data_IF_117703344097
#
_entry.id   IF_117703344097
#
_cell.length_a   1.000
_cell.length_b   1.000
_cell.length_c   1.000
_cell.angle_alpha   90.00
_cell.angle_beta   90.00
_cell.angle_gamma   90.00
#
_symmetry.space_group_name_H-M   'P 1'
#
loop_
_entity.id
_entity.type
_entity.pdbx_description
1 polymer ?
#
# COMPACT_ATOMS: atom_id res chain seq x y z
N UNK A 1 2.55 14.74 -2.59
CA UNK A 1 1.19 14.18 -2.92
C UNK A 1 0.87 13.67 -4.02
N UNK A 2 0.13 12.91 -4.81
CA UNK A 2 -0.51 12.11 -6.06
C UNK A 2 -0.58 13.64 -6.94
N UNK A 3 -1.59 14.34 -6.07
CA UNK A 3 -2.31 15.41 -6.69
C UNK A 3 -0.90 16.52 -6.87
N UNK A 4 0.03 17.14 -6.27
CA UNK A 4 1.23 17.74 -6.54
C UNK A 4 1.75 17.05 -7.61
N UNK A 5 1.98 16.03 -7.60
CA UNK A 5 3.06 15.17 -8.63
C UNK A 5 1.85 15.51 -10.12
N UNK A 6 0.93 15.22 -10.10
CA UNK A 6 0.09 15.62 -11.35
C UNK A 6 0.13 16.98 -11.82
N UNK A 7 -0.05 17.59 -11.20
CA UNK A 7 0.00 19.33 -11.56
C UNK A 7 1.84 19.33 -11.79
N UNK A 8 2.73 18.82 -11.11
CA UNK A 8 3.51 19.41 -11.85
C UNK A 8 4.16 18.63 -12.67
N UNK A 9 3.48 17.43 -13.31
CA UNK A 9 3.65 17.02 -14.47
C UNK A 9 2.88 17.35 -15.51
N UNK A 10 1.87 18.22 -15.53
CA UNK A 10 0.87 18.57 -16.48
C UNK A 10 1.37 19.91 -16.89
N UNK A 11 1.81 20.69 -15.71
CA UNK A 11 2.04 22.38 -16.19
C UNK A 11 3.73 22.20 -16.39
N UNK A 12 4.58 20.97 -16.08
CA UNK A 12 6.47 21.58 -15.92
C UNK A 12 6.20 20.30 -17.29
N UNK A 13 6.35 18.91 -16.48
CA UNK A 13 7.15 17.88 -17.33
C UNK A 13 7.06 17.59 -18.70
N UNK A 14 5.72 17.61 -18.75
CA UNK A 14 5.16 16.97 -19.90
C UNK A 14 5.83 17.65 -21.50
N UNK A 15 5.42 18.82 -20.77
CA UNK A 15 5.74 20.26 -21.68
C UNK A 15 7.97 20.39 -22.07
N UNK A 16 8.56 20.35 -20.69
CA UNK A 16 9.69 19.85 -21.28
C UNK A 16 10.39 18.63 -21.72
N UNK A 17 9.51 17.57 -21.34
CA UNK A 17 9.80 16.27 -22.25
C UNK A 17 9.21 16.59 -24.05
N UNK A 18 8.51 17.14 -24.38
CA UNK A 18 7.83 16.90 -25.34
C UNK A 18 8.97 18.09 -26.15
N UNK A 19 9.60 19.15 -25.93
CA UNK A 19 10.33 19.89 -26.45
C UNK A 19 11.99 19.54 -26.10
N UNK A 20 12.59 18.38 -25.54
CA UNK A 20 13.49 17.93 -25.50
C UNK A 20 13.42 16.29 -26.40
N UNK A 21 12.02 16.04 -26.98
CA UNK A 21 12.05 14.86 -27.84
C UNK A 21 11.21 15.91 -29.21
N UNK A 22 11.54 16.94 -29.40
CA UNK A 22 10.96 17.56 -30.68
C UNK A 22 9.74 17.41 -30.96
N UNK A 23 8.62 17.09 -30.10
CA UNK A 23 7.01 16.69 -30.35
C UNK A 23 6.57 18.16 -30.09
N UNK A 24 5.49 17.98 -30.31
CA UNK A 24 4.35 19.20 -29.91
C UNK A 24 3.30 18.63 -29.58
N UNK A 25 2.48 19.55 -29.16
CA UNK A 25 0.88 19.02 -27.64
C UNK A 25 -0.03 18.92 -28.70
N UNK A 26 0.69 19.25 -30.07
CA UNK A 26 -0.98 18.35 -31.27
C UNK A 26 -0.13 16.79 -31.23
N UNK A 27 0.70 16.53 -31.37
CA UNK A 27 1.23 15.12 -31.89
C UNK A 27 1.49 14.18 -30.65
N UNK A 28 1.88 14.95 -29.42
CA UNK A 28 1.84 13.84 -28.39
C UNK A 28 0.85 14.72 -27.12
N UNK A 29 -0.39 13.62 -26.68
CA UNK A 29 -1.46 14.32 -25.51
C UNK A 29 -1.13 12.87 -24.71
N UNK A 30 -1.00 13.62 -23.16
CA UNK A 30 -1.32 12.56 -22.04
C UNK A 30 -3.05 12.75 -21.62
N UNK A 31 -3.60 11.81 -21.20
CA UNK A 31 -4.79 12.46 -20.87
C UNK A 31 -4.55 12.06 -19.05
N UNK A 32 -5.45 13.16 -18.59
CA UNK A 32 -5.37 13.20 -16.92
C UNK A 32 -5.56 11.59 -16.12
N UNK A 33 -6.26 11.28 -16.42
CA UNK A 33 -6.14 9.37 -16.22
C UNK A 33 -4.95 9.08 -16.12
N UNK A 34 -3.89 9.00 -17.55
CA UNK A 34 -3.54 8.54 -17.90
C UNK A 34 -2.31 8.50 -17.11
N UNK A 35 -2.20 10.04 -16.60
CA UNK A 35 -1.14 10.97 -15.92
C UNK A 35 -0.72 10.41 -14.41
N UNK A 36 -2.24 10.04 -13.77
CA UNK A 36 -2.41 9.91 -12.40
C UNK A 36 -1.87 8.11 -12.67
N UNK A 37 -2.64 7.17 -13.69
CA UNK A 37 -2.19 5.93 -13.83
C UNK A 37 -0.27 5.95 -13.42
N UNK A 38 0.06 6.31 -14.34
CA UNK A 38 1.88 6.47 -14.70
C UNK A 38 2.35 6.72 -13.24
N UNK A 39 1.77 7.90 -12.60
CA UNK A 39 2.15 8.58 -10.87
C UNK A 39 2.03 6.58 -10.44
N UNK A 40 1.11 6.03 -10.00
CA UNK A 40 0.67 5.47 -9.14
C UNK A 40 0.96 3.62 -9.38
N UNK A 41 0.83 3.71 -10.77
CA UNK A 41 1.29 2.54 -11.66
C UNK A 41 2.85 2.27 -11.64
N UNK A 42 3.10 3.21 -12.20
CA UNK A 42 4.41 2.97 -12.89
C UNK A 42 5.54 3.95 -11.85
N UNK A 43 5.46 4.69 -11.34
CA UNK A 43 6.45 5.01 -10.57
C UNK A 43 6.00 5.51 -9.32
N UNK A 44 6.66 4.73 -8.42
CA UNK A 44 6.19 4.97 -6.58
C UNK A 44 7.70 5.52 -5.79
N UNK A 45 7.57 7.14 -5.69
CA UNK A 45 8.64 7.94 -5.67
C UNK A 45 8.43 8.70 -4.67
N UNK A 46 9.38 9.76 -3.62
CA UNK A 46 8.79 10.88 -2.83
C UNK A 46 9.26 11.68 -3.44
N UNK A 47 9.90 11.96 -4.86
CA UNK A 47 10.20 13.25 -5.99
C UNK A 47 9.31 13.06 -7.23
N UNK A 48 10.08 13.77 -8.30
CA UNK A 48 9.61 13.78 -9.46
C UNK A 48 9.99 12.98 -10.80
N UNK A 49 11.44 12.63 -10.45
CA UNK A 49 12.68 12.37 -11.16
C UNK A 49 11.93 10.77 -11.69
N UNK A 50 11.76 9.47 -11.69
CA UNK A 50 11.48 8.75 -12.12
C UNK A 50 9.99 9.20 -13.07
N UNK A 51 9.04 9.77 -12.37
CA UNK A 51 7.87 10.43 -13.35
C UNK A 51 8.47 11.48 -14.78
N UNK A 52 9.41 12.09 -14.37
CA UNK A 52 10.18 13.09 -15.30
C UNK A 52 10.58 12.11 -16.91
N UNK A 53 11.08 10.31 -16.38
CA UNK A 53 12.18 9.20 -17.03
C UNK A 53 11.28 8.87 -17.51
N UNK A 54 9.50 8.27 -16.99
CA UNK A 54 8.63 7.38 -17.59
C UNK A 54 7.61 8.44 -18.85
N UNK A 55 7.76 9.85 -18.37
CA UNK A 55 6.84 10.64 -19.08
C UNK A 55 7.50 10.34 -20.52
N UNK A 56 9.43 10.90 -20.72
CA UNK A 56 10.15 11.15 -21.52
C UNK A 56 10.34 9.63 -22.51
N UNK A 57 10.17 8.43 -21.85
CA UNK A 57 9.95 7.17 -22.13
C UNK A 57 8.80 6.98 -23.08
N UNK A 58 7.77 7.73 -22.67
CA UNK A 58 6.23 7.90 -23.76
C UNK A 58 6.98 8.70 -24.95
N UNK A 59 7.58 9.69 -24.51
CA UNK A 59 8.37 10.75 -25.82
C UNK A 59 8.76 10.02 -27.01
N UNK A 60 9.70 9.34 -26.44
CA UNK A 60 10.48 8.17 -26.82
C UNK A 60 9.94 7.46 -28.10
N UNK A 61 8.71 6.78 -27.34
CA UNK A 61 7.71 5.72 -28.33
C UNK A 61 6.95 6.39 -29.21
N UNK A 62 6.46 8.01 -28.76
CA UNK A 62 5.60 8.90 -29.97
C UNK A 62 6.19 8.82 -30.99
N UNK A 63 7.61 9.28 -30.26
CA UNK A 63 8.85 9.66 -31.84
C UNK A 63 8.63 8.53 -32.50
N UNK A 64 9.26 7.01 -32.05
CA UNK A 64 9.54 6.14 -33.04
C UNK A 64 8.08 6.03 -33.69
N UNK A 65 6.58 5.66 -33.09
CA UNK A 65 5.40 5.63 -34.07
C UNK A 65 5.16 6.87 -34.77
N UNK A 66 5.56 7.87 -35.19
CA UNK A 66 5.54 8.96 -35.78
C UNK A 66 6.34 8.89 -37.01
N UNK A 67 7.76 8.43 -36.46
CA UNK A 67 8.32 8.02 -37.76
C UNK A 67 8.60 6.79 -38.59
N UNK A 68 8.21 6.53 -37.47
CA UNK A 68 7.82 5.11 -38.47
C UNK A 68 6.40 5.34 -39.48
N UNK A 69 5.63 6.24 -39.70
CA UNK A 69 4.62 6.58 -40.05
C UNK A 69 3.57 5.61 -39.83
N UNK A 70 3.52 4.99 -38.65
CA UNK A 70 2.09 4.46 -37.67
C UNK A 70 1.55 5.03 -37.31
N UNK A 71 1.75 6.88 -36.79
CA UNK A 71 0.37 7.25 -36.19
C UNK A 71 1.42 8.78 -36.81
N UNK A 72 0.60 9.48 -36.75
CA UNK A 72 0.64 10.70 -37.01
C UNK A 72 0.86 11.55 -35.66
N UNK A 73 0.04 11.28 -34.39
CA UNK A 73 -0.43 11.47 -33.60
C UNK A 73 -0.81 10.78 -32.33
N UNK A 74 -0.45 10.55 -31.13
CA UNK A 74 -0.70 9.83 -30.10
C UNK A 74 -1.12 10.79 -28.96
N UNK A 75 -2.21 9.88 -28.20
CA UNK A 75 -3.04 10.26 -27.37
C UNK A 75 -2.98 9.36 -26.26
N UNK A 76 -2.22 9.00 -25.46
CA UNK A 76 -1.89 8.37 -24.41
C UNK A 76 -3.02 8.05 -23.49
N UNK A 77 -3.97 7.42 -22.99
CA UNK A 77 -5.01 7.05 -22.08
C UNK A 77 -4.50 6.16 -21.20
N UNK A 78 -5.47 5.78 -20.44
CA UNK A 78 -5.37 4.17 -19.23
C UNK A 78 -4.84 3.02 -20.11
N UNK A 79 -5.94 2.73 -20.85
CA UNK A 79 -6.15 1.82 -21.90
C UNK A 79 -4.86 1.58 -22.84
N UNK A 80 -4.04 2.26 -22.81
CA UNK A 80 -2.52 2.21 -24.16
C UNK A 80 -1.33 2.18 -23.19
N UNK A 81 -1.66 2.50 -21.98
CA UNK A 81 -0.53 2.36 -21.23
C UNK A 81 0.83 1.21 -20.84
N UNK A 82 -0.15 0.07 -21.17
CA UNK A 82 0.65 -1.51 -20.88
C UNK A 82 1.19 -1.40 -22.35
N UNK A 83 0.90 -1.09 -23.52
CA UNK A 83 1.89 -1.04 -24.66
C UNK A 83 2.88 -0.12 -24.96
N UNK A 84 2.34 1.15 -24.27
CA UNK A 84 3.57 1.79 -24.05
C UNK A 84 4.92 1.62 -22.96
N UNK A 85 4.77 1.44 -21.98
CA UNK A 85 5.36 1.30 -20.41
C UNK A 85 5.56 -0.29 -20.32
N UNK A 86 5.07 -1.23 -20.51
CA UNK A 86 5.01 -2.74 -20.29
C UNK A 86 3.70 -2.86 -19.33
N UNK A 87 3.76 -3.75 -18.19
CA UNK A 87 2.54 -4.01 -17.47
C UNK A 87 2.94 -3.45 -16.16
N UNK A 88 2.13 -3.21 -15.36
CA UNK A 88 2.02 -2.07 -14.04
C UNK A 88 2.91 -2.65 -13.01
N UNK A 89 4.06 -1.69 -12.93
CA UNK A 89 4.69 -2.30 -11.51
C UNK A 89 4.64 -2.08 -10.44
N UNK A 90 3.71 -1.54 -10.07
CA UNK A 90 2.50 -1.25 -8.64
C UNK A 90 1.39 -1.60 -8.72
N UNK A 91 0.65 -2.38 -8.27
CA UNK A 91 -0.22 -3.11 -8.02
C UNK A 91 -1.16 -2.09 -6.95
N UNK A 92 -2.63 -1.69 -7.29
CA UNK A 92 -3.07 -1.16 -6.44
C UNK A 92 -3.54 -2.13 -4.76
N UNK A 93 -3.38 -1.57 -3.54
CA UNK A 93 -3.46 -2.31 -2.39
C UNK A 93 -5.03 -3.16 -2.67
N UNK A 94 -4.99 -4.62 -2.52
CA UNK A 94 -6.19 -5.79 -2.52
C UNK A 94 -6.87 -4.63 -1.37
N UNK A 95 -8.20 -4.37 -1.46
CA UNK A 95 -9.43 -4.21 -0.15
C UNK A 95 -9.99 -5.20 -0.34
N UNK A 96 -10.07 -5.89 0.91
CA UNK A 96 -11.17 -7.10 1.32
C UNK A 96 -12.34 -6.86 1.22
N UNK A 97 -13.29 -7.32 0.36
CA UNK A 97 -15.00 -6.62 -0.04
C UNK A 97 -15.57 -7.16 1.03
N UNK A 98 -14.90 -7.86 2.10
CA UNK A 98 -15.64 -8.47 3.25
C UNK A 98 -14.59 -8.95 4.66
N UNK A 99 -15.40 -8.44 5.72
CA UNK A 99 -14.46 -8.41 6.89
C UNK A 99 -13.95 -9.76 7.10
N UNK A 100 -12.62 -9.95 7.39
CA UNK A 100 -12.31 -11.44 7.98
C UNK A 100 -12.12 -11.07 9.21
N UNK A 101 -12.13 -12.79 10.15
CA UNK A 101 -11.26 -12.56 11.10
C UNK A 101 -10.49 -12.82 11.62
N UNK A 102 -9.95 -11.93 12.56
CA UNK A 102 -8.68 -11.89 12.68
C UNK A 102 -7.44 -10.76 12.00
N UNK A 103 -8.06 -10.37 10.90
CA UNK A 103 -7.09 -9.36 10.02
C UNK A 103 -7.99 -7.82 9.93
N UNK A 104 -7.14 -6.90 10.44
CA UNK A 104 -6.87 -5.74 10.73
C UNK A 104 -6.62 -4.80 9.71
N UNK A 105 -6.66 -3.70 9.13
CA UNK A 105 -5.71 -2.93 8.10
C UNK A 105 -5.88 -1.58 9.04
N UNK A 106 -4.42 -1.36 9.21
CA UNK A 106 -3.46 -0.76 9.87
C UNK A 106 -3.38 0.86 8.68
N UNK A 107 -3.66 1.83 8.96
CA UNK A 107 -2.91 2.97 8.21
C UNK A 107 -1.33 3.38 8.10
N UNK A 108 -0.59 3.51 6.89
CA UNK A 108 0.88 3.74 6.97
C UNK A 108 1.04 4.93 6.23
N UNK A 109 1.69 5.75 7.15
CA UNK A 109 2.44 6.62 6.17
C UNK A 109 3.93 6.25 5.70
N UNK A 110 4.26 6.87 4.52
CA UNK A 110 5.64 6.19 4.04
C UNK A 110 6.31 7.33 3.21
N UNK A 111 7.73 7.77 2.51
CA UNK A 111 8.23 8.79 1.62
C UNK A 111 6.88 8.86 0.48
N UNK A 112 6.42 7.84 0.38
CA UNK A 112 5.76 8.09 -0.91
C UNK A 112 4.40 8.19 -0.88
N UNK A 113 3.97 8.36 0.58
CA UNK A 113 2.65 8.64 0.28
C UNK A 113 1.93 7.71 1.70
N UNK A 114 0.62 7.52 1.80
CA UNK A 114 -0.01 6.58 2.57
C UNK A 114 0.04 5.31 1.57
N UNK A 115 -0.22 4.20 3.11
CA UNK A 115 -0.47 3.20 2.43
C UNK A 115 -0.72 2.37 3.40
N UNK A 116 -1.63 1.08 3.21
CA UNK A 116 -2.05 0.30 3.95
C UNK A 116 -1.59 -0.85 4.33
N UNK A 117 -1.45 -1.24 5.83
CA UNK A 117 -0.80 -2.41 6.70
C UNK A 117 -1.82 -3.46 7.12
N UNK A 118 -1.63 -4.84 6.55
CA UNK A 118 -2.23 -5.81 6.88
C UNK A 118 -2.10 -6.27 8.17
N UNK A 119 -2.70 -6.67 9.57
CA UNK A 119 -1.97 -7.25 10.56
C UNK A 119 -3.47 -8.40 10.73
N UNK A 120 -2.48 -9.41 10.38
CA UNK A 120 -3.23 -11.29 10.17
C UNK A 120 -2.66 -11.44 11.75
N UNK A 121 -3.82 -12.03 12.49
CA UNK A 121 -3.32 -12.80 13.24
C UNK A 121 -4.42 -14.60 13.59
N UNK A 122 -3.61 -15.55 13.44
CA UNK A 122 -4.27 -16.65 13.78
C UNK A 122 -3.84 -17.13 15.24
N UNK A 123 -4.81 -17.45 15.68
CA UNK A 123 -5.16 -18.11 17.11
C UNK A 123 -5.24 -19.61 16.90
N UNK A 124 -4.32 -21.19 17.33
CA UNK A 124 -4.87 -22.10 17.49
C UNK A 124 -4.92 -22.09 18.49
N UNK A 125 -5.42 -23.68 18.91
CA UNK A 125 -5.04 -24.65 20.30
C UNK A 125 -3.37 -24.96 20.07
N UNK A 126 -2.85 -24.64 21.04
CA UNK A 126 -1.49 -24.71 21.92
C UNK A 126 -1.18 -24.44 23.22
N UNK A 127 0.04 -24.32 23.40
CA UNK A 127 0.27 -24.21 24.68
C UNK A 127 0.87 -22.49 25.37
N UNK A 128 0.62 -21.77 24.37
CA UNK A 128 0.38 -20.44 24.86
C UNK A 128 1.95 -19.62 24.20
N UNK A 129 1.85 -20.30 22.85
CA UNK A 129 3.21 -19.56 22.34
C UNK A 129 2.90 -18.27 21.44
N UNK A 130 3.23 -17.44 21.58
CA UNK A 130 3.11 -16.00 21.15
C UNK A 130 4.56 -15.69 19.84
N UNK A 131 3.87 -15.30 18.82
CA UNK A 131 4.49 -15.50 17.53
C UNK A 131 4.44 -13.93 16.79
N UNK A 132 5.83 -13.60 16.51
CA UNK A 132 5.15 -12.53 15.82
C UNK A 132 6.58 -12.41 14.49
N UNK A 133 5.80 -12.30 13.11
CA UNK A 133 6.51 -12.32 12.16
C UNK A 133 6.19 -11.18 11.17
N UNK A 134 7.11 -10.64 9.91
CA UNK A 134 6.90 -9.76 9.10
C UNK A 134 8.06 -8.24 8.98
N UNK A 135 9.00 -8.49 9.86
CA UNK A 135 10.01 -7.65 9.99
C UNK A 135 9.79 -6.33 10.81
N UNK A 136 9.70 -6.99 11.60
CA UNK A 136 9.01 -5.76 12.63
C UNK A 136 9.90 -5.26 13.77
N UNK A 137 10.08 -4.33 13.79
CA UNK A 137 11.26 -3.40 14.66
C UNK A 137 10.96 -3.97 16.57
N UNK A 138 11.35 -3.56 17.07
CA UNK A 138 11.81 -3.81 18.59
C UNK A 138 10.08 -2.83 19.36
N UNK A 139 9.97 -1.40 19.02
CA UNK A 139 9.11 -0.83 19.02
C UNK A 139 7.66 -1.53 19.20
N UNK A 140 7.88 -2.23 17.61
CA UNK A 140 6.50 -2.66 17.26
C UNK A 140 6.23 -4.11 17.87
N UNK A 141 7.32 -5.05 18.42
CA UNK A 141 7.26 -6.26 18.67
C UNK A 141 6.71 -5.66 20.30
N UNK A 142 7.08 -4.96 20.68
CA UNK A 142 6.85 -4.83 22.55
C UNK A 142 5.40 -4.00 22.46
N UNK A 143 5.07 -3.59 21.63
CA UNK A 143 3.88 -2.97 21.20
C UNK A 143 3.13 -3.96 21.35
N UNK A 144 3.31 -5.64 20.24
CA UNK A 144 2.32 -6.55 20.58
C UNK A 144 2.17 -7.26 21.85
N UNK A 145 3.43 -7.31 22.12
CA UNK A 145 3.56 -7.78 23.53
C UNK A 145 2.30 -7.24 25.06
N UNK A 146 2.72 -5.81 24.81
CA UNK A 146 1.06 -4.98 25.41
C UNK A 146 0.14 -5.35 25.34
N UNK A 147 -0.18 -5.15 23.86
CA UNK A 147 -1.16 -5.86 23.48
C UNK A 147 -1.98 -7.08 23.97
N UNK A 148 -1.08 -7.94 24.16
CA UNK A 148 -1.30 -9.57 24.42
C UNK A 148 -1.76 -9.25 25.95
N UNK A 149 -1.00 -8.09 26.85
CA UNK A 149 -0.87 -8.25 28.31
C UNK A 149 -2.19 -7.84 28.44
N UNK A 150 -2.50 -6.72 27.52
CA UNK A 150 -4.11 -6.13 28.16
C UNK A 150 -5.25 -6.84 27.92
N UNK A 151 -5.30 -7.33 26.84
CA UNK A 151 -6.35 -8.57 26.48
C UNK A 151 -6.29 -9.16 27.26
N UNK A 152 -4.89 -9.76 27.88
CA UNK A 152 -4.92 -10.99 29.17
C UNK A 152 -6.02 -9.94 30.94
N UNK A 153 -6.02 -8.68 30.84
CA UNK A 153 -6.10 -7.70 31.83
C UNK A 153 -7.92 -7.47 31.81
N UNK A 154 -8.41 -8.03 30.67
CA UNK A 154 -9.13 -7.54 29.95
C UNK A 154 -10.30 -8.43 29.66
N UNK A 155 -9.90 -10.05 29.65
CA UNK A 155 -11.04 -11.05 29.56
C UNK A 155 -12.10 -11.03 29.74
N UNK A 156 -12.25 -10.98 30.91
CA UNK A 156 -13.93 -10.82 31.37
C UNK A 156 -14.77 -10.08 29.79
N UNK A 157 -14.52 -8.63 29.70
CA UNK A 157 -14.72 -7.72 29.01
C UNK A 157 -15.01 -8.25 27.74
N UNK A 158 -13.92 -9.11 27.42
CA UNK A 158 -14.02 -9.66 25.62
C UNK A 158 -14.50 -10.72 25.84
N UNK A 159 -15.23 -11.81 27.27
CA UNK A 159 -15.78 -13.25 26.96
C UNK A 159 -14.33 -14.11 26.63
N UNK A 160 -13.43 -14.02 27.09
CA UNK A 160 -12.68 -15.22 27.15
C UNK A 160 -11.71 -16.31 28.53
N UNK A 161 -11.77 -17.31 28.02
CA UNK A 161 -11.48 -17.71 29.21
C UNK A 161 -10.29 -16.91 29.98
N UNK A 162 -10.22 -17.54 31.00
CA UNK A 162 -8.97 -16.43 32.55
C UNK A 162 -7.74 -17.39 32.09
N UNK A 163 -7.91 -18.21 31.41
CA UNK A 163 -6.41 -19.25 30.78
C UNK A 163 -6.35 -19.17 29.58
N UNK A 164 -7.31 -18.31 28.46
CA UNK A 164 -6.82 -18.41 27.33
C UNK A 164 -5.64 -18.59 26.69
N UNK A 165 -4.33 -18.00 27.11
CA UNK A 165 -3.13 -17.27 26.64
C UNK A 165 -2.30 -18.60 26.99
N UNK A 166 -2.86 -19.93 27.76
CA UNK A 166 -1.91 -21.14 28.15
C UNK A 166 -2.39 -22.09 27.50
N UNK A 167 -3.89 -22.11 26.81
CA UNK A 167 -4.69 -22.82 25.97
C UNK A 167 -4.16 -22.55 24.48
N UNK A 168 -4.15 -21.55 24.01
CA UNK A 168 -4.10 -20.84 22.35
C UNK A 168 -2.46 -20.18 22.21
N UNK A 169 -1.81 -20.83 20.86
CA UNK A 169 -1.03 -20.03 20.65
C UNK A 169 -1.49 -19.01 19.08
N UNK A 170 -0.63 -17.86 19.92
CA UNK A 170 -1.00 -16.72 18.94
C UNK A 170 0.17 -16.39 18.15
N UNK A 171 -0.31 -16.22 16.58
CA UNK A 171 0.52 -15.62 15.74
C UNK A 171 -0.07 -14.17 15.18
N UNK A 172 1.01 -13.41 15.64
CA UNK A 172 0.58 -11.86 14.43
C UNK A 172 1.72 -12.55 13.33
N UNK A 173 0.93 -11.62 11.79
CA UNK A 173 2.01 -11.72 10.69
C UNK A 173 1.16 -10.53 10.26
N UNK A 174 2.65 -9.70 10.01
CA UNK A 174 2.71 -8.64 8.77
C UNK A 174 2.88 -8.58 7.52
N UNK A 175 2.19 -8.96 6.56
CA UNK A 175 2.93 -8.88 5.38
C UNK A 175 4.07 -8.02 4.85
N UNK A 176 4.65 -8.25 3.44
CA UNK A 176 6.07 -7.43 2.93
C UNK A 176 6.99 -7.34 4.01
N UNK A 177 7.91 -8.65 4.29
CA UNK A 177 8.78 -9.32 5.37
C UNK A 177 9.93 -8.50 4.76
N UNK A 178 9.94 -7.99 3.46
CA UNK A 178 11.56 -7.16 3.01
C UNK A 178 11.38 -5.86 3.41
N UNK A 179 10.43 -5.06 3.74
CA UNK A 179 10.51 -3.58 4.28
C UNK A 179 10.36 -3.91 5.95
N UNK A 180 11.65 -3.30 6.86
CA UNK A 180 11.39 -3.01 7.73
C UNK A 180 10.06 -1.92 8.71
N UNK A 181 9.21 -2.86 9.64
CA UNK A 181 8.41 -1.75 10.04
C UNK A 181 8.92 -1.71 11.41
N UNK A 182 8.53 -0.35 12.00
CA UNK A 182 8.81 -0.30 13.56
C UNK A 182 7.78 0.97 13.90
N UNK A 183 7.34 1.32 14.68
CA UNK A 183 6.26 2.17 15.31
C UNK A 183 5.14 1.68 16.24
N UNK A 184 5.28 2.70 17.43
CA UNK A 184 4.38 2.36 18.90
C UNK A 184 2.59 2.62 18.17
N UNK A 185 2.32 3.32 17.55
CA UNK A 185 0.76 3.58 17.15
C UNK A 185 -0.02 1.89 16.90
N UNK A 186 0.96 0.80 16.39
CA UNK A 186 0.59 -0.44 15.68
C UNK A 186 -0.42 -1.29 16.96
N UNK A 187 0.40 -0.99 18.33
CA UNK A 187 -0.16 -1.75 19.02
C UNK A 187 -2.44 -2.10 19.36
N UNK A 188 -2.58 -1.13 19.22
CA UNK A 188 -4.09 -0.67 18.40
C UNK A 188 -4.79 -1.60 17.41
N UNK A 189 -4.06 -1.74 16.39
CA UNK A 189 -4.39 -2.37 15.30
C UNK A 189 -3.97 -3.87 16.03
N UNK A 190 -2.81 -4.15 16.41
CA UNK A 190 -2.38 -5.43 17.08
C UNK A 190 -3.46 -5.89 18.04
N UNK A 191 -3.63 -4.92 18.77
CA UNK A 191 -4.90 -5.61 19.92
C UNK A 191 -6.56 -5.87 19.08
N UNK A 192 -6.70 -5.20 17.93
CA UNK A 192 -8.14 -5.18 17.93
C UNK A 192 -8.03 -6.28 16.73
N UNK A 193 -6.77 -6.62 16.27
CA UNK A 193 -6.86 -8.11 15.19
C UNK A 193 -6.89 -9.83 16.24
N UNK A 194 -5.90 -9.21 17.41
CA UNK A 194 -5.86 -10.84 18.20
C UNK A 194 -7.32 -10.87 19.19
N UNK A 195 -7.93 -9.47 19.42
CA UNK A 195 -9.59 -9.92 19.77
C UNK A 195 -10.39 -10.12 18.29
N UNK A 196 -10.59 -9.94 17.46
CA UNK A 196 -11.15 -10.87 16.45
C UNK A 196 -10.88 -11.94 16.15
N UNK A 197 -9.32 -12.65 16.25
CA UNK A 197 -8.89 -13.39 15.95
C UNK A 197 -9.62 -14.60 17.06
N UNK A 198 -9.41 -13.83 18.36
CA UNK A 198 -9.86 -15.00 19.81
C UNK A 198 -11.38 -15.03 20.33
N UNK A 199 -12.33 -13.94 19.87
CA UNK A 199 -13.59 -14.23 19.81
C UNK A 199 -14.50 -14.33 18.44
N UNK A 200 -13.52 -14.79 17.27
CA UNK A 200 -14.40 -15.49 16.15
C UNK A 200 -14.54 -14.70 15.40
N UNK A 201 -14.59 -13.14 15.46
CA UNK A 201 -15.42 -11.84 14.96
C UNK A 201 -16.05 -11.52 15.55
N UNK A 202 -15.92 -9.94 15.32
CA UNK A 202 -16.59 -9.09 16.06
C UNK A 202 -17.79 -8.61 14.74
N UNK A 203 -18.92 -8.39 14.92
CA UNK A 203 -20.08 -8.04 14.10
C UNK A 203 -20.05 -6.93 13.70
N UNK A 204 -19.72 -6.74 12.35
CA UNK A 204 -20.01 -5.25 11.58
C UNK A 204 -18.82 -4.43 11.49
N UNK A 205 -17.63 -4.52 11.90
CA UNK A 205 -16.39 -3.44 11.75
C UNK A 205 -15.42 -3.61 11.34
N UNK A 206 -15.09 -2.75 10.45
CA UNK A 206 -13.49 -2.67 10.05
C UNK A 206 -13.08 -1.44 10.46
N UNK A 207 -12.62 -1.64 11.76
CA UNK A 207 -11.49 -0.71 12.21
C UNK A 207 -10.46 -0.02 11.84
N UNK A 208 -10.45 0.97 10.84
CA UNK A 208 -9.71 1.97 10.24
C UNK A 208 -8.65 2.36 11.40
N UNK A 209 -7.50 1.92 11.62
CA UNK A 209 -6.99 2.54 12.47
C UNK A 209 -5.14 3.40 11.98
N UNK A 210 -5.03 4.84 12.53
CA UNK A 210 -4.29 5.06 12.24
C UNK A 210 -2.70 5.00 12.52
N UNK A 211 -1.69 4.28 12.13
CA UNK A 211 -0.28 3.85 12.08
C UNK A 211 0.68 5.21 11.77
N UNK A 212 0.89 6.02 12.46
CA UNK A 212 2.15 6.68 12.00
C UNK A 212 3.89 5.87 12.05
N UNK A 213 4.44 5.80 11.31
CA UNK A 213 5.85 5.07 10.77
C UNK A 213 6.69 6.25 10.42
#
# INVERSE_FOLDING_TARGET
TAQEKLHIAEEHLLEKQRKRHGLTAKQLKIKADAMEEIIDGYTREAGVRQLERTIGEVCRKAVKMILSGERKTLTVTKKNLEQLLGARKFMPDTIYKEPQVGIVRGLAWTRVGGTTLSVEVNCMPGEGKFRVTGNLGKVMTESAEAAVSYIRSQNERFKLEPDFYKKKDIHIHIPEGATPKDGPSAGVTMATAIISALTGGWEGTIVIITVLI
#
